data_IF_030669955328
#
_entry.id   IF_030669955328
#
_cell.length_a   1.000
_cell.length_b   1.000
_cell.length_c   1.000
_cell.angle_alpha   90.00
_cell.angle_beta   90.00
_cell.angle_gamma   90.00
#
_symmetry.space_group_name_H-M   'P 1'
#
loop_
_entity.id
_entity.type
_entity.pdbx_description
1 polymer ?
#
# COMPACT_ATOMS: atom_id res chain seq x y z
N UNK A 1 -0.98 28.11 -9.40
CA UNK A 1 -0.93 27.58 -11.00
C UNK A 1 -0.13 26.16 -10.39
N UNK A 2 -1.52 25.35 -10.27
CA UNK A 2 -0.98 23.54 -10.08
C UNK A 2 0.08 22.89 -11.67
N UNK A 3 1.04 23.11 -11.42
CA UNK A 3 1.48 21.82 -12.32
C UNK A 3 1.54 20.78 -12.10
N UNK A 4 1.35 20.40 -13.64
CA UNK A 4 0.31 18.94 -14.02
C UNK A 4 0.90 18.73 -14.91
N UNK A 5 1.28 17.21 -14.68
CA UNK A 5 1.89 16.15 -16.21
C UNK A 5 1.54 14.96 -15.99
N UNK A 6 1.56 14.66 -17.17
CA UNK A 6 1.03 13.05 -17.33
C UNK A 6 1.99 12.29 -18.04
N UNK A 7 2.21 11.11 -18.13
CA UNK A 7 3.57 10.14 -18.51
C UNK A 7 2.88 8.89 -19.02
N UNK A 8 2.65 8.42 -20.15
CA UNK A 8 2.67 7.26 -20.24
C UNK A 8 4.11 5.72 -20.40
N UNK A 9 3.41 4.85 -19.82
CA UNK A 9 4.49 3.77 -19.29
C UNK A 9 5.12 3.06 -20.92
N UNK A 10 6.02 2.73 -20.75
CA UNK A 10 7.06 2.20 -21.97
C UNK A 10 6.23 1.01 -22.40
N UNK A 11 6.10 -0.18 -21.60
CA UNK A 11 5.62 -1.01 -22.03
C UNK A 11 3.62 -0.95 -21.31
N UNK A 12 3.53 -1.59 -22.51
CA UNK A 12 1.88 -1.78 -22.61
C UNK A 12 1.25 -3.56 -23.18
N UNK A 13 0.35 -3.89 -22.55
CA UNK A 13 -0.45 -5.34 -22.84
C UNK A 13 -1.18 -4.99 -24.51
N UNK A 14 -1.01 -5.52 -25.46
CA UNK A 14 -1.31 -5.89 -25.77
C UNK A 14 -2.78 -6.90 -26.25
N UNK A 15 -4.26 -6.53 -26.02
CA UNK A 15 -5.76 -7.25 -26.13
C UNK A 15 -6.26 -7.49 -27.67
N UNK A 16 -6.84 -8.42 -27.25
CA UNK A 16 -7.51 -8.77 -28.58
C UNK A 16 -8.85 -8.10 -28.74
N UNK A 17 -9.52 -7.37 -29.74
CA UNK A 17 -10.49 -7.10 -29.95
C UNK A 17 -10.97 -7.12 -31.54
N UNK A 18 -11.76 -8.32 -31.44
CA UNK A 18 -12.40 -8.92 -32.44
C UNK A 18 -11.54 -9.23 -33.55
N UNK A 19 -11.28 -8.75 -34.41
CA UNK A 19 -10.05 -8.96 -36.05
C UNK A 19 -9.02 -8.08 -35.87
N UNK A 20 -8.76 -7.23 -34.92
CA UNK A 20 -7.91 -6.14 -34.06
C UNK A 20 -6.83 -6.65 -32.68
N UNK A 21 -6.13 -5.71 -32.78
CA UNK A 21 -5.27 -5.80 -31.32
C UNK A 21 -5.36 -4.53 -31.31
N UNK A 22 -5.64 -4.25 -29.38
CA UNK A 22 -5.47 -2.99 -28.98
C UNK A 22 -4.51 -3.29 -27.83
N UNK A 23 -3.68 -1.96 -28.13
CA UNK A 23 -2.50 -1.76 -26.60
C UNK A 23 -3.41 -1.00 -25.66
N UNK A 24 -3.07 -1.38 -24.78
CA UNK A 24 -3.59 -1.22 -23.52
C UNK A 24 -2.68 0.08 -22.86
N UNK A 25 -2.77 1.16 -23.39
CA UNK A 25 -1.69 2.30 -22.80
C UNK A 25 -2.41 2.66 -21.13
N UNK A 26 -1.07 3.22 -20.28
CA UNK A 26 -1.50 3.14 -18.66
C UNK A 26 -0.54 4.56 -18.89
N UNK A 27 -0.51 4.76 -17.19
CA UNK A 27 0.41 5.55 -17.01
C UNK A 27 0.07 6.13 -15.70
N UNK A 28 0.85 7.53 -15.58
CA UNK A 28 0.77 8.12 -14.50
C UNK A 28 0.91 9.36 -14.45
N UNK A 29 -0.18 10.28 -13.58
CA UNK A 29 0.10 11.99 -13.85
C UNK A 29 0.79 12.27 -12.01
N UNK A 30 1.01 13.00 -12.42
CA UNK A 30 1.95 14.10 -11.34
C UNK A 30 0.91 15.32 -11.51
N UNK A 31 1.06 15.82 -10.33
CA UNK A 31 0.71 17.36 -9.71
C UNK A 31 1.29 17.88 -8.74
N UNK A 32 2.07 18.95 -8.53
CA UNK A 32 2.59 19.79 -7.77
C UNK A 32 1.45 20.63 -6.48
N UNK A 33 1.07 20.21 -5.36
CA UNK A 33 0.05 20.54 -4.53
C UNK A 33 0.60 21.46 -3.43
N UNK A 34 -0.31 21.90 -2.58
CA UNK A 34 -0.20 22.66 -1.44
C UNK A 34 -1.45 22.53 -0.90
N UNK A 35 -1.11 22.30 0.69
CA UNK A 35 -2.55 21.91 1.26
C UNK A 35 -1.89 22.79 3.06
N UNK A 36 -2.35 23.98 3.35
CA UNK A 36 -1.93 25.10 4.16
C UNK A 36 -0.63 25.26 3.63
N UNK A 37 0.58 25.23 4.90
CA UNK A 37 2.13 25.61 4.58
C UNK A 37 2.69 24.54 3.79
N UNK A 38 1.82 23.12 3.88
CA UNK A 38 2.56 21.96 3.23
C UNK A 38 2.96 22.08 1.64
N UNK A 39 3.81 21.89 1.23
CA UNK A 39 4.03 21.96 -0.17
C UNK A 39 4.67 20.35 -0.69
N UNK A 40 4.02 19.57 -1.87
CA UNK A 40 3.95 17.82 -1.56
C UNK A 40 4.19 17.90 -3.39
N UNK A 41 3.89 16.66 -3.83
CA UNK A 41 3.93 16.31 -5.08
C UNK A 41 2.84 14.76 -4.80
N UNK A 42 1.38 14.92 -5.28
CA UNK A 42 0.88 13.97 -5.81
C UNK A 42 1.28 12.83 -7.42
N UNK A 43 1.33 11.72 -6.89
CA UNK A 43 1.27 10.94 -8.23
C UNK A 43 0.03 10.25 -8.55
N UNK A 44 -0.98 9.84 -9.71
CA UNK A 44 -1.97 8.96 -9.14
C UNK A 44 -1.50 7.85 -10.27
N UNK A 45 -1.31 6.49 -10.42
CA UNK A 45 -1.71 5.94 -11.63
C UNK A 45 -2.43 4.92 -11.41
N UNK A 46 -2.62 3.58 -12.63
CA UNK A 46 -3.68 2.42 -12.58
C UNK A 46 -2.54 1.90 -12.81
N UNK A 47 -2.13 0.88 -12.75
CA UNK A 47 -0.75 0.00 -13.36
C UNK A 47 -1.82 -1.12 -13.65
N UNK A 48 -0.79 -2.37 -14.85
CA UNK A 48 -1.61 -3.13 -15.64
C UNK A 48 -2.15 -4.36 -14.77
N UNK A 49 -3.43 -4.26 -15.40
CA UNK A 49 -3.81 -5.46 -14.18
C UNK A 49 -4.07 -7.08 -14.85
N UNK A 50 -3.33 -7.27 -16.12
CA UNK A 50 -3.62 -8.57 -16.78
C UNK A 50 -2.34 -9.28 -16.76
N UNK A 51 -1.12 -8.78 -16.29
CA UNK A 51 0.68 -9.41 -17.07
C UNK A 51 1.33 -8.60 -15.86
N UNK A 52 1.72 -9.82 -15.11
CA UNK A 52 2.37 -9.15 -13.99
C UNK A 52 3.64 -8.63 -14.36
N UNK A 53 4.15 -9.40 -15.54
CA UNK A 53 5.14 -8.86 -16.11
C UNK A 53 5.69 -7.32 -16.72
N UNK A 54 4.32 -6.82 -17.20
CA UNK A 54 4.32 -5.92 -17.57
C UNK A 54 3.85 -4.90 -16.44
N UNK A 55 3.01 -4.99 -15.82
CA UNK A 55 2.78 -4.84 -14.04
C UNK A 55 4.37 -4.01 -13.53
N UNK A 56 5.00 -4.76 -13.52
CA UNK A 56 6.19 -4.86 -12.70
C UNK A 56 7.35 -4.21 -13.57
N UNK A 57 6.91 -4.18 -15.15
CA UNK A 57 7.79 -3.10 -15.73
C UNK A 57 7.68 -1.50 -15.54
N UNK A 58 6.09 -1.71 -15.36
CA UNK A 58 5.39 -0.34 -15.12
C UNK A 58 5.95 -0.06 -13.84
N UNK A 59 6.11 -0.57 -12.95
CA UNK A 59 6.42 0.04 -11.56
C UNK A 59 7.57 -0.15 -11.36
N UNK A 60 8.88 -0.47 -12.07
CA UNK A 60 10.21 -0.13 -11.83
C UNK A 60 10.33 1.42 -12.19
N UNK A 61 9.74 1.44 -13.83
CA UNK A 61 9.25 3.03 -14.58
C UNK A 61 9.37 3.69 -13.42
N UNK A 62 7.64 3.61 -12.84
CA UNK A 62 7.27 4.92 -11.56
C UNK A 62 8.36 4.70 -10.36
N UNK A 63 8.64 3.66 -10.22
CA UNK A 63 9.78 4.16 -8.95
C UNK A 63 11.03 5.06 -9.31
N UNK A 64 11.64 4.12 -10.41
CA UNK A 64 12.57 5.50 -11.32
C UNK A 64 11.70 7.11 -11.32
N UNK A 65 10.93 7.48 -11.77
CA UNK A 65 10.00 8.36 -11.78
C UNK A 65 10.19 9.14 -10.19
N UNK A 66 9.32 8.13 -9.06
CA UNK A 66 9.60 8.98 -8.01
C UNK A 66 10.69 8.97 -7.27
N UNK A 67 11.81 8.52 -7.35
CA UNK A 67 12.93 8.55 -6.87
C UNK A 67 14.06 9.87 -7.30
N UNK A 68 13.31 10.31 -8.63
CA UNK A 68 13.71 11.90 -9.19
C UNK A 68 13.23 13.03 -8.36
N UNK A 69 11.80 12.75 -7.76
CA UNK A 69 11.15 13.73 -7.01
C UNK A 69 12.01 14.39 -6.05
N UNK A 70 11.36 15.93 -5.80
CA UNK A 70 11.96 16.31 -4.59
C UNK A 70 10.73 16.59 -3.55
N UNK A 71 11.07 16.24 -2.12
CA UNK A 71 10.37 16.57 -0.98
C UNK A 71 9.05 15.63 -0.64
N UNK A 72 8.27 16.17 0.33
CA UNK A 72 6.88 15.04 0.52
C UNK A 72 6.18 14.56 -0.83
N UNK A 73 5.62 13.33 -0.57
CA UNK A 73 5.28 12.70 -1.74
C UNK A 73 4.34 11.81 -1.55
N UNK A 74 3.33 11.71 -2.63
CA UNK A 74 1.92 11.21 -1.94
C UNK A 74 1.38 10.02 -3.56
N UNK A 75 2.01 8.84 -4.07
CA UNK A 75 2.05 8.02 -4.79
C UNK A 75 0.59 7.44 -4.40
N UNK A 76 -0.82 7.32 -4.97
CA UNK A 76 -1.65 6.75 -4.86
C UNK A 76 -2.74 5.97 -6.07
N UNK A 77 -3.29 5.23 -6.07
CA UNK A 77 -3.75 4.21 -7.16
C UNK A 77 -4.18 2.98 -7.04
N UNK A 78 -4.84 2.52 -8.46
CA UNK A 78 -4.57 0.81 -8.53
C UNK A 78 -3.71 0.57 -8.56
N UNK A 79 -2.73 -0.24 -7.89
CA UNK A 79 -1.42 -0.74 -8.46
C UNK A 79 -1.87 -2.30 -8.87
N UNK A 80 -2.93 -2.90 -9.10
CA UNK A 80 -3.45 -4.07 -9.31
C UNK A 80 -2.44 -4.91 -8.71
N UNK A 81 -1.76 -4.52 -7.32
CA UNK A 81 -0.97 -5.44 -6.81
C UNK A 81 -1.06 -5.26 -5.40
N UNK A 82 -0.32 -5.70 -4.33
CA UNK A 82 -0.71 -5.51 -2.69
C UNK A 82 0.27 -6.40 -1.86
N UNK A 83 0.76 -6.60 -0.32
CA UNK A 83 1.20 -6.84 0.24
C UNK A 83 1.10 -8.77 0.25
N UNK A 84 -0.04 -9.41 -0.18
CA UNK A 84 -0.55 -10.14 -0.04
C UNK A 84 0.38 -11.22 -1.36
N UNK A 85 0.65 -10.78 -2.14
CA UNK A 85 0.89 -10.95 -3.66
C UNK A 85 2.60 -11.55 -3.42
N UNK A 86 3.32 -10.80 -2.87
CA UNK A 86 4.50 -10.80 -2.79
C UNK A 86 5.65 -10.37 -3.69
N UNK A 87 6.42 -9.81 -3.77
CA UNK A 87 7.48 -9.00 -4.22
C UNK A 87 7.25 -8.58 -5.80
N UNK A 88 6.22 -7.88 -5.78
CA UNK A 88 5.25 -7.47 -6.22
C UNK A 88 5.40 -5.83 -7.33
N UNK A 89 4.73 -5.40 -7.72
CA UNK A 89 4.95 -4.01 -8.12
C UNK A 89 4.33 -3.24 -6.79
N UNK A 90 3.37 -3.36 -5.97
CA UNK A 90 3.02 -3.11 -4.66
C UNK A 90 4.90 -2.81 -4.23
N UNK A 91 5.70 -4.11 -3.49
CA UNK A 91 6.75 -4.12 -3.38
C UNK A 91 7.86 -3.01 -3.69
N UNK A 92 7.69 -2.61 -5.06
CA UNK A 92 8.41 -1.65 -6.09
C UNK A 92 8.54 -0.74 -5.30
N UNK A 93 7.08 -0.41 -5.63
CA UNK A 93 6.60 1.21 -5.16
C UNK A 93 6.40 1.41 -3.82
N UNK A 94 6.43 0.28 -2.72
CA UNK A 94 6.34 0.97 -1.41
C UNK A 94 8.05 0.60 -0.71
N UNK A 95 9.09 0.19 -1.36
CA UNK A 95 10.49 0.24 -0.81
C UNK A 95 11.21 1.16 -0.17
N UNK A 96 11.04 2.35 -0.36
CA UNK A 96 10.69 3.79 0.43
C UNK A 96 9.47 4.75 0.75
N UNK A 97 8.29 4.29 0.35
CA UNK A 97 7.48 4.88 0.94
C UNK A 97 6.65 4.22 1.76
N UNK A 98 6.23 4.73 2.47
CA UNK A 98 5.21 4.48 4.37
C UNK A 98 3.59 3.75 3.40
N UNK A 99 2.98 2.88 3.28
CA UNK A 99 1.88 2.51 3.26
C UNK A 99 0.27 3.33 4.03
N UNK A 100 0.14 3.97 4.01
CA UNK A 100 -0.97 4.96 4.63
C UNK A 100 -2.09 4.05 5.37
N UNK A 101 -2.44 2.76 5.00
CA UNK A 101 -3.37 1.96 5.41
C UNK A 101 -2.70 1.21 6.94
N UNK A 102 -1.65 0.86 6.26
CA UNK A 102 -1.40 -0.23 7.45
C UNK A 102 -0.37 0.96 8.26
N UNK A 103 0.28 1.61 8.26
CA UNK A 103 0.50 2.71 9.10
C UNK A 103 -0.60 3.11 10.11
N UNK A 104 -2.30 3.66 9.58
CA UNK A 104 -3.27 4.09 10.45
C UNK A 104 -3.92 2.72 10.75
N UNK A 105 -3.90 1.45 10.53
CA UNK A 105 -4.82 0.13 10.41
C UNK A 105 -3.78 -0.76 10.34
N UNK A 106 -2.70 -1.26 11.03
CA UNK A 106 -2.24 -2.13 11.01
C UNK A 106 -2.83 -3.72 11.05
N UNK A 107 -3.82 -3.73 12.09
CA UNK A 107 -4.78 -5.13 12.46
C UNK A 107 -5.99 -5.47 10.96
N UNK A 108 -5.93 -4.62 10.56
CA UNK A 108 -7.07 -4.50 9.00
C UNK A 108 -6.62 -4.49 8.07
N UNK A 109 -7.27 -5.84 6.96
CA UNK A 109 -6.96 -6.09 5.95
C UNK A 109 -6.92 -5.41 4.68
N UNK A 110 -8.09 -4.58 4.82
CA UNK A 110 -7.99 -3.15 3.80
C UNK A 110 -8.41 -3.59 2.51
N UNK A 111 -9.15 -4.93 2.03
CA UNK A 111 -9.52 -5.27 0.95
C UNK A 111 -10.65 -4.00 -0.15
N UNK A 112 -9.97 -3.95 -1.24
CA UNK A 112 -10.58 -3.09 -2.49
C UNK A 112 -11.22 -3.55 -3.12
N UNK A 113 -10.75 -4.74 -3.77
CA UNK A 113 -11.39 -5.19 -4.91
C UNK A 113 -11.87 -7.05 -4.44
N UNK A 114 -12.36 -7.66 -5.36
CA UNK A 114 -13.13 -6.88 -6.83
C UNK A 114 -14.57 -7.67 -6.70
N UNK A 115 -15.53 -6.69 -6.87
CA UNK A 115 -17.10 -7.28 -6.98
C UNK A 115 -17.60 -7.74 -8.11
N UNK A 116 -18.42 -8.32 -8.54
CA UNK A 116 -18.62 -8.79 -10.06
C UNK A 116 -18.76 -7.40 -10.88
N UNK A 117 -18.36 -7.50 -11.84
CA UNK A 117 -18.25 -6.68 -12.89
C UNK A 117 -19.69 -5.68 -13.46
N UNK A 118 -20.85 -6.39 -13.11
CA UNK A 118 -22.34 -6.13 -12.89
C UNK A 118 -22.67 -5.09 -11.66
N UNK A 119 -21.81 -4.92 -10.83
CA UNK A 119 -22.23 -4.30 -9.65
C UNK A 119 -23.37 -4.69 -9.06
N UNK A 120 -24.09 -5.38 -9.11
CA UNK A 120 -25.16 -5.60 -8.66
C UNK A 120 -25.32 -6.98 -7.18
N UNK A 121 -23.93 -7.38 -7.52
CA UNK A 121 -23.65 -9.20 -6.66
C UNK A 121 -23.26 -8.38 -5.43
N UNK A 122 -22.97 -9.51 -4.38
CA UNK A 122 -23.10 -9.43 -3.53
C UNK A 122 -21.24 -8.67 -3.07
N UNK A 123 -20.99 -7.94 -2.07
CA UNK A 123 -20.01 -6.65 -1.57
C UNK A 123 -19.06 -7.44 -1.29
N UNK A 124 -18.67 -8.50 -0.98
CA UNK A 124 -17.17 -8.56 -0.28
C UNK A 124 -16.20 -8.57 -1.08
N UNK A 125 -14.92 -8.31 -1.06
CA UNK A 125 -13.65 -8.28 -1.63
C UNK A 125 -12.87 -8.65 -0.14
N UNK A 126 -11.65 -9.44 -0.95
CA UNK A 126 -10.50 -10.13 -0.57
C UNK A 126 -9.11 -9.61 -1.38
N UNK A 127 -9.19 -8.90 -2.01
CA UNK A 127 -7.89 -8.13 -2.35
C UNK A 127 -7.64 -7.07 -2.47
N UNK A 128 -6.22 -6.27 -2.04
CA UNK A 128 -5.93 -4.89 -1.46
C UNK A 128 -4.91 -4.35 -2.69
N UNK A 129 -5.44 -3.62 -3.66
CA UNK A 129 -5.02 -3.68 -4.63
C UNK A 129 -4.75 -1.42 -4.92
N UNK A 130 -5.95 -1.27 -4.09
CA UNK A 130 -5.88 0.57 -4.23
C UNK A 130 -4.92 0.50 -3.11
N UNK A 131 -3.35 1.91 -3.09
CA UNK A 131 -3.22 2.14 -2.12
C UNK A 131 -2.68 3.62 -2.09
N UNK A 132 -2.59 4.23 -0.89
CA UNK A 132 -2.00 5.34 -0.68
C UNK A 132 -0.51 5.46 0.01
N UNK A 133 0.58 5.27 -0.65
CA UNK A 133 1.64 5.16 -0.30
C UNK A 133 2.65 6.91 -0.33
N UNK A 134 3.49 7.01 1.02
CA UNK A 134 3.83 8.25 1.45
C UNK A 134 4.95 8.38 1.58
N UNK A 135 5.56 9.73 1.40
CA UNK A 135 7.10 9.89 2.04
C UNK A 135 6.99 11.27 2.54
N UNK A 136 7.52 11.75 3.69
CA UNK A 136 7.00 13.04 4.03
C UNK A 136 5.73 13.42 5.02
N UNK A 137 5.15 12.25 5.30
CA UNK A 137 3.94 12.29 5.76
C UNK A 137 3.63 11.05 6.90
N UNK A 138 2.87 11.52 7.88
CA UNK A 138 2.27 10.49 8.87
C UNK A 138 0.88 10.00 8.62
N UNK A 139 0.45 9.11 8.15
CA UNK A 139 -1.13 8.68 8.10
C UNK A 139 -1.45 8.52 9.58
N UNK A 140 -2.75 9.48 9.88
CA UNK A 140 -3.50 9.72 11.18
C UNK A 140 -4.59 8.96 11.35
N UNK A 141 -5.52 8.52 9.74
CA UNK A 141 -5.96 7.42 10.09
C UNK A 141 -6.83 7.26 8.50
N UNK A 142 -6.82 6.07 8.34
CA UNK A 142 -7.35 5.48 6.54
C UNK A 142 -9.23 4.49 6.88
N UNK A 143 -9.30 4.69 6.26
CA UNK A 143 -11.02 4.40 5.60
C UNK A 143 -10.85 3.81 4.12
N UNK A 144 -12.19 3.09 4.38
CA UNK A 144 -12.62 2.48 3.20
C UNK A 144 -13.87 3.47 3.30
N UNK A 145 -14.21 3.76 1.88
CA UNK A 145 -15.63 4.56 1.14
C UNK A 145 -15.97 3.51 -0.27
N UNK A 146 -17.35 3.49 0.12
CA UNK A 146 -18.06 2.71 -1.09
C UNK A 146 -17.79 1.06 -0.56
N UNK A 147 -17.50 0.59 0.54
CA UNK A 147 -17.38 -0.46 0.82
C UNK A 147 -18.78 -0.83 1.41
N UNK A 148 -19.58 -0.34 2.00
CA UNK A 148 -20.31 -0.42 2.66
C UNK A 148 -21.94 -0.86 1.84
N UNK A 149 -22.99 -1.65 2.54
CA UNK A 149 -24.20 -1.88 1.76
C UNK A 149 -24.98 -0.75 1.84
N UNK A 150 -24.88 0.66 2.07
CA UNK A 150 -25.33 1.69 2.56
C UNK A 150 -24.61 2.76 1.07
N UNK A 151 -23.93 2.71 0.69
CA UNK A 151 -22.98 2.97 -0.35
C UNK A 151 -24.23 2.64 -1.62
N UNK A 152 -24.66 1.56 -1.54
CA UNK A 152 -25.62 1.19 -2.94
C UNK A 152 -26.32 2.17 -3.52
N UNK A 153 -26.31 2.52 -5.29
CA UNK A 153 -26.95 3.82 -5.38
C UNK A 153 -28.20 2.68 -6.64
N UNK A 154 -29.08 3.52 -6.17
CA UNK A 154 -30.30 2.94 -7.49
C UNK A 154 -30.19 3.53 -9.02
N UNK A 155 -30.08 2.34 -9.28
CA UNK A 155 -29.64 2.55 -11.15
C UNK A 155 -30.94 2.65 -11.78
N UNK A 156 -31.14 2.76 -13.19
CA UNK A 156 -31.91 1.60 -14.54
C UNK A 156 -31.28 1.78 -15.34
N UNK A 157 -30.99 0.40 -15.18
CA UNK A 157 -30.22 -1.13 -16.14
C UNK A 157 -31.37 -1.36 -16.47
N UNK A 158 -30.65 -1.89 -18.56
CA UNK A 158 -31.60 -2.01 -19.16
C UNK A 158 -33.97 -1.92 -19.31
N UNK A 159 -33.67 -1.41 -18.31
CA UNK A 159 -35.77 -0.81 -18.16
C UNK A 159 -35.98 -0.65 -16.67
N UNK A 160 -34.82 -1.89 -15.93
CA UNK A 160 -34.90 -2.17 -14.54
C UNK A 160 -33.98 -1.35 -13.65
N UNK A 161 -34.79 -0.99 -12.49
CA UNK A 161 -34.57 -0.25 -11.22
C UNK A 161 -33.24 -1.47 -10.29
N UNK A 162 -32.36 -1.05 -10.59
CA UNK A 162 -31.32 -1.92 -9.64
C UNK A 162 -30.46 -1.36 -8.60
N UNK A 163 -30.24 -1.83 -7.61
CA UNK A 163 -28.93 -1.53 -6.36
C UNK A 163 -27.56 -2.17 -6.88
N UNK A 164 -26.85 -0.63 -6.94
CA UNK A 164 -25.40 -1.10 -7.75
C UNK A 164 -24.70 -0.75 -6.76
N UNK A 165 -23.61 -1.51 -6.55
CA UNK A 165 -22.21 -0.70 -5.98
C UNK A 165 -21.99 0.51 -6.71
N UNK A 166 -20.96 1.75 -6.00
CA UNK A 166 -20.31 2.95 -7.01
C UNK A 166 -19.38 2.13 -7.98
N UNK A 167 -18.94 1.16 -7.38
CA UNK A 167 -17.53 0.61 -8.15
C UNK A 167 -17.35 -0.88 -7.99
N UNK A 168 -16.94 -1.57 -8.92
CA UNK A 168 -16.80 -3.02 -8.22
C UNK A 168 -15.04 -3.16 -7.39
N UNK A 169 -14.45 -1.80 -7.33
CA UNK A 169 -13.88 -1.23 -6.15
C UNK A 169 -14.41 -0.67 -5.16
N UNK A 170 -13.75 -0.91 -3.56
CA UNK A 170 -13.90 -0.03 -2.80
C UNK A 170 -13.05 1.41 -2.89
N UNK A 171 -12.82 2.59 -2.72
CA UNK A 171 -12.00 3.59 -2.59
C UNK A 171 -11.37 3.71 -1.01
N UNK A 172 -9.77 4.53 -1.15
CA UNK A 172 -8.92 4.63 -0.23
C UNK A 172 -9.25 5.90 0.48
N UNK A 173 -9.05 6.04 1.80
CA UNK A 173 -9.12 7.54 2.00
C UNK A 173 -8.57 7.26 2.96
N UNK A 174 -7.03 8.34 3.04
CA UNK A 174 -6.11 8.29 4.19
C UNK A 174 -5.78 10.12 4.73
N UNK A 175 -5.52 10.29 5.74
CA UNK A 175 -5.45 11.31 6.10
C UNK A 175 -4.27 11.40 6.68
N UNK A 176 -3.65 12.77 6.17
CA UNK A 176 -2.06 12.60 6.36
C UNK A 176 -1.82 13.84 6.95
N UNK A 177 -0.82 13.96 8.00
CA UNK A 177 -0.19 14.80 8.52
C UNK A 177 1.59 15.21 8.08
N UNK A 178 2.05 16.40 8.03
CA UNK A 178 2.99 16.35 7.64
C UNK A 178 4.14 16.34 8.86
N UNK A 179 5.30 15.88 8.63
CA UNK A 179 6.36 15.68 9.06
C UNK A 179 7.54 16.56 9.34
N UNK A 180 7.09 17.30 8.30
CA UNK A 180 8.48 18.77 8.19
C UNK A 180 8.08 19.64 9.35
N UNK A 181 6.80 19.67 10.01
CA UNK A 181 6.69 20.37 11.38
C UNK A 181 7.50 19.87 12.69
N UNK A 182 7.59 19.13 12.73
CA UNK A 182 8.26 18.34 14.24
C UNK A 182 9.63 18.66 14.88
N UNK A 183 10.36 19.89 13.86
CA UNK A 183 11.61 19.93 14.48
C UNK A 183 11.22 21.69 14.25
N UNK A 184 10.39 22.11 14.97
CA UNK A 184 10.69 23.53 15.53
C UNK A 184 11.17 23.52 16.90
N UNK A 185 12.81 23.85 16.95
CA UNK A 185 13.78 23.83 18.30
C UNK A 185 12.65 24.19 19.23
N UNK A 186 13.00 23.40 20.44
CA UNK A 186 12.92 24.10 21.54
C UNK A 186 13.74 25.34 21.39
N UNK A 187 13.36 26.24 21.59
CA UNK A 187 13.59 27.52 22.56
C UNK A 187 14.46 27.41 23.31
N UNK A 188 15.89 26.68 23.25
CA UNK A 188 17.25 26.88 23.75
C UNK A 188 17.23 28.61 24.34
N UNK A 189 16.69 29.28 24.93
CA UNK A 189 17.38 30.60 24.87
C UNK A 189 18.28 30.48 25.78
N UNK A 190 19.82 31.25 25.72
CA UNK A 190 20.63 31.31 26.87
C UNK A 190 20.20 32.34 27.73
N UNK A 191 20.06 31.81 28.90
CA UNK A 191 19.93 32.76 29.99
C UNK A 191 21.05 33.07 30.80
N UNK A 192 21.52 34.46 30.30
CA UNK A 192 22.15 35.36 30.86
C UNK A 192 21.91 36.30 31.87
N UNK A 193 22.22 35.81 33.38
CA UNK A 193 22.82 36.61 34.34
C UNK A 193 23.10 35.59 35.52
N UNK A 194 24.37 35.83 36.15
CA UNK A 194 24.70 36.94 37.13
C UNK A 194 24.91 36.35 38.31
N UNK A 195 26.02 36.99 38.82
CA UNK A 195 26.62 36.13 39.85
C UNK A 195 26.21 36.45 41.09
N UNK A 196 26.63 35.96 42.32
CA UNK A 196 26.26 36.28 43.63
C UNK A 196 25.65 34.72 44.10
N UNK A 197 26.02 34.74 45.51
CA UNK A 197 27.06 34.74 46.80
C UNK A 197 26.05 34.80 47.92
N UNK A 198 25.92 33.81 48.63
CA UNK A 198 25.80 33.94 49.71
C UNK A 198 25.41 32.69 50.86
N UNK A 199 25.24 31.68 51.48
CA UNK A 199 25.54 31.13 52.49
C UNK A 199 23.97 30.94 52.94
N UNK A 200 23.85 29.46 53.88
CA UNK A 200 23.29 29.40 55.28
C UNK A 200 22.39 29.27 55.57
N UNK A 201 21.67 28.27 56.20
CA UNK A 201 19.79 28.69 56.64
C UNK A 201 19.30 27.10 57.06
N UNK A 202 19.41 26.92 58.03
CA UNK A 202 18.97 25.14 58.50
C UNK A 202 17.70 25.42 59.04
N UNK A 203 16.62 24.81 59.05
CA UNK A 203 14.99 24.58 59.87
C UNK A 203 13.90 24.21 59.39
N UNK A 204 13.65 22.82 59.88
CA UNK A 204 12.73 22.59 59.93
C UNK A 204 11.19 22.03 59.55
N UNK A 205 10.43 20.98 60.10
CA UNK A 205 8.67 20.68 59.57
C UNK A 205 8.18 21.20 60.64
N UNK A 206 6.74 21.02 60.72
CA UNK A 206 5.88 20.03 61.01
C UNK A 206 4.83 19.46 60.05
N UNK A 207 3.60 18.42 60.71
CA UNK A 207 3.14 17.51 60.33
C UNK A 207 2.13 18.05 60.35
N UNK A 208 0.97 17.04 59.64
CA UNK A 208 -0.52 16.86 60.17
C UNK A 208 -0.90 17.42 59.16
N UNK A 209 -2.06 17.38 58.22
CA UNK A 209 -3.41 16.56 58.89
C UNK A 209 -4.06 15.75 57.94
N UNK A 210 -4.33 14.40 57.43
CA UNK A 210 -5.97 13.96 56.62
C UNK A 210 -7.32 14.65 57.41
N UNK A 211 -8.26 14.63 56.39
CA UNK A 211 -9.32 13.80 57.35
C UNK A 211 -10.05 12.61 55.62
N UNK A 212 -10.10 11.26 55.77
CA UNK A 212 -11.09 10.46 55.48
C UNK A 212 -12.52 11.14 55.16
N UNK A 213 -13.19 10.53 54.29
CA UNK A 213 -14.47 9.62 54.41
C UNK A 213 -14.92 9.15 53.21
N UNK A 214 -15.01 8.47 51.81
CA UNK A 214 -15.85 6.76 52.47
C UNK A 214 -17.24 7.10 52.10
N UNK A 215 -17.60 6.68 51.10
CA UNK A 215 -19.11 5.83 51.27
C UNK A 215 -18.94 4.70 49.68
N UNK A 216 -19.22 3.51 50.18
CA UNK A 216 -19.22 2.34 49.31
C UNK A 216 -20.87 2.33 49.18
N UNK A 217 -21.15 1.58 48.15
CA UNK A 217 -22.13 0.40 48.30
C UNK A 217 -22.24 0.20 46.64
N UNK A 218 -21.31 -1.20 46.61
CA UNK A 218 -22.77 -2.50 46.51
C UNK A 218 -23.70 -2.40 45.16
N UNK A 219 -24.14 -2.95 44.21
CA UNK A 219 -23.75 -4.50 44.00
C UNK A 219 -24.73 -5.41 43.13
N UNK A 220 -24.76 -5.91 42.21
CA UNK A 220 -25.56 -7.31 42.04
C UNK A 220 -25.07 -7.98 40.42
N UNK A 221 -25.13 -9.20 40.76
CA UNK A 221 -24.61 -10.37 39.99
C UNK A 221 -26.19 -10.58 39.84
N UNK A 222 -26.57 -11.17 38.55
CA UNK A 222 -27.46 -12.28 38.54
C UNK A 222 -27.43 -12.98 37.49
N UNK A 223 -27.32 -14.50 37.34
CA UNK A 223 -27.18 -15.91 36.62
C UNK A 223 -28.82 -16.43 35.84
N UNK A 224 -28.88 -17.55 35.38
CA UNK A 224 -29.66 -17.38 34.22
C UNK A 224 -30.78 -18.51 34.60
N UNK A 225 -31.30 -18.89 32.99
CA UNK A 225 -32.52 -20.02 32.73
C UNK A 225 -33.89 -19.84 32.95
N UNK A 226 -34.93 -20.29 32.65
CA UNK A 226 -34.92 -21.89 31.30
C UNK A 226 -35.66 -21.80 30.28
N UNK A 227 -35.40 -22.55 29.43
CA UNK A 227 -36.29 -22.73 28.30
C UNK A 227 -37.44 -23.42 28.22
N UNK A 228 -38.01 -23.85 26.92
CA UNK A 228 -38.70 -24.42 26.56
C UNK A 228 -38.93 -25.01 25.08
N UNK A 229 -38.79 -26.35 24.87
CA UNK A 229 -38.99 -27.17 23.43
C UNK A 229 -40.36 -27.36 22.60
N UNK A 230 -40.31 -27.18 21.44
CA UNK A 230 -41.71 -27.45 20.32
C UNK A 230 -41.10 -27.62 18.98
N UNK A 231 -41.44 -28.76 18.46
CA UNK A 231 -40.47 -29.50 17.37
C UNK A 231 -41.17 -29.21 16.44
N UNK A 232 -41.21 -29.20 14.94
CA UNK A 232 -41.26 -29.54 13.95
C UNK A 232 -40.77 -29.88 12.66
N UNK A 233 -40.67 -31.51 12.63
CA UNK A 233 -39.79 -32.06 11.44
C UNK A 233 -40.46 -31.81 10.03
N UNK A 234 -39.80 -31.20 8.88
CA UNK A 234 -40.45 -31.45 7.67
C UNK A 234 -38.80 -31.20 6.87
N UNK A 235 -38.93 -32.53 5.98
CA UNK A 235 -37.41 -33.35 4.92
C UNK A 235 -38.40 -32.59 4.04
N UNK A 236 -37.18 -32.02 2.97
CA UNK A 236 -37.45 -31.69 1.92
C UNK A 236 -35.65 -31.85 1.23
N UNK A 237 -36.23 -32.85 0.07
CA UNK A 237 -35.39 -33.67 -0.30
C UNK A 237 -34.51 -32.65 -1.67
N UNK A 238 -33.08 -32.37 -1.32
CA UNK A 238 -32.36 -31.72 -2.49
C UNK A 238 -31.79 -32.82 -3.66
N UNK A 239 -32.15 -32.59 -5.14
CA UNK A 239 -31.47 -33.29 -5.93
C UNK A 239 -29.73 -32.95 -5.88
N UNK A 240 -29.03 -34.12 -5.79
CA UNK A 240 -27.53 -33.75 -6.38
C UNK A 240 -27.35 -33.61 -7.91
N UNK A 241 -26.89 -32.56 -8.11
CA UNK A 241 -26.32 -32.40 -9.32
C UNK A 241 -25.22 -32.59 -9.11
N UNK A 242 -24.46 -33.94 -10.21
CA UNK A 242 -23.19 -34.03 -10.67
C UNK A 242 -22.26 -32.76 -11.49
N UNK A 243 -21.88 -32.53 -10.65
CA UNK A 243 -20.29 -31.53 -11.51
C UNK A 243 -19.48 -32.63 -12.03
N UNK A 244 -19.68 -32.72 -13.56
CA UNK A 244 -19.13 -33.33 -14.62
C UNK A 244 -17.59 -32.59 -14.43
N UNK A 245 -16.47 -32.79 -14.22
CA UNK A 245 -15.36 -32.65 -13.88
C UNK A 245 -14.78 -32.59 -15.37
N UNK A 246 -14.41 -31.47 -16.35
CA UNK A 246 -14.20 -31.31 -17.72
C UNK A 246 -12.51 -31.34 -17.46
N UNK A 247 -11.91 -32.28 -17.59
CA UNK A 247 -10.42 -32.14 -17.49
C UNK A 247 -9.76 -31.96 -18.96
N UNK A 248 -9.90 -30.45 -19.24
CA UNK A 248 -8.84 -30.24 -20.33
C UNK A 248 -7.81 -30.42 -20.10
N UNK A 249 -7.30 -31.69 -20.85
CA UNK A 249 -6.00 -32.09 -20.72
C UNK A 249 -5.51 -31.85 -21.86
N UNK A 250 -4.41 -30.25 -22.36
CA UNK A 250 -4.41 -29.59 -23.41
C UNK A 250 -2.68 -29.78 -23.59
N UNK A 251 -2.35 -30.81 -24.24
CA UNK A 251 -1.54 -31.68 -24.86
C UNK A 251 -0.63 -29.98 -25.26
N UNK A 252 1.01 -30.04 -25.09
CA UNK A 252 1.85 -29.54 -25.93
C UNK A 252 2.34 -30.33 -26.93
N UNK A 253 1.94 -29.77 -28.24
CA UNK A 253 2.62 -30.60 -29.53
C UNK A 253 4.51 -29.80 -29.36
N UNK A 254 5.34 -31.33 -28.93
CA UNK A 254 6.98 -30.78 -29.68
C UNK A 254 6.66 -30.81 -30.90
N UNK A 255 7.35 -29.84 -31.39
CA UNK A 255 7.98 -29.28 -32.73
C UNK A 255 9.50 -29.80 -32.75
N UNK A 256 9.37 -30.70 -33.63
CA UNK A 256 10.75 -32.02 -33.78
C UNK A 256 11.80 -30.15 -35.02
N UNK A 257 12.75 -29.61 -34.42
CA UNK A 257 13.96 -29.08 -35.16
C UNK A 257 14.88 -30.11 -35.98
N UNK A 258 14.66 -30.26 -36.82
CA UNK A 258 16.24 -30.88 -37.79
C UNK A 258 17.10 -29.50 -37.98
N UNK A 259 18.18 -29.21 -38.35
CA UNK A 259 19.23 -30.33 -38.12
C UNK A 259 19.80 -30.76 -38.75
N UNK A 260 20.84 -29.64 -38.98
CA UNK A 260 22.31 -30.11 -39.58
C UNK A 260 23.25 -28.33 -39.25
N UNK A 261 24.01 -28.83 -38.42
CA UNK A 261 25.11 -30.05 -38.73
C UNK A 261 26.80 -29.05 -39.11
N UNK A 262 27.52 -28.91 -38.33
CA UNK A 262 29.26 -28.49 -38.66
C UNK A 262 29.44 -28.56 -37.06
N UNK A 263 30.41 -29.56 -36.63
CA UNK A 263 30.78 -29.57 -35.83
C UNK A 263 32.38 -28.53 -35.07
N UNK A 264 32.56 -28.15 -33.93
CA UNK A 264 33.82 -28.23 -32.94
C UNK A 264 35.40 -28.00 -34.02
N UNK A 265 36.00 -27.45 -33.56
CA UNK A 265 36.76 -27.51 -32.28
C UNK A 265 37.05 -26.59 -30.99
N UNK A 266 37.46 -26.62 -30.12
CA UNK A 266 37.84 -25.61 -28.65
C UNK A 266 39.46 -26.69 -28.34
N UNK A 267 40.40 -26.21 -28.15
CA UNK A 267 40.87 -26.37 -26.89
C UNK A 267 41.51 -25.12 -25.62
N UNK A 268 41.03 -25.10 -24.55
CA UNK A 268 41.55 -25.23 -22.98
C UNK A 268 42.96 -23.74 -22.95
N UNK A 269 42.32 -23.15 -21.95
CA UNK A 269 43.36 -22.72 -20.51
C UNK A 269 44.50 -23.18 -20.71
N UNK A 270 45.59 -22.05 -20.72
CA UNK A 270 46.59 -21.82 -19.47
C UNK A 270 46.42 -20.27 -18.65
N UNK A 271 46.83 -20.60 -17.22
CA UNK A 271 47.58 -19.39 -16.01
C UNK A 271 48.81 -18.62 -16.30
N UNK A 272 49.26 -17.15 -16.06
CA UNK A 272 50.35 -16.93 -15.29
C UNK A 272 50.47 -15.45 -15.45
N UNK A 273 50.25 -14.72 -13.96
CA UNK A 273 51.00 -14.00 -13.31
C UNK A 273 51.41 -12.57 -13.86
N UNK A 274 50.92 -11.39 -12.99
CA UNK A 274 51.74 -10.21 -12.95
C UNK A 274 53.13 -10.09 -12.51
N UNK A 275 53.56 -8.68 -12.64
CA UNK A 275 54.03 -8.84 -11.35
C UNK A 275 53.85 -7.13 -11.33
N UNK A 276 54.04 -6.96 -9.40
CA UNK A 276 54.04 -5.81 -8.97
C UNK A 276 55.27 -4.87 -9.24
N UNK A 277 55.15 -3.41 -8.75
CA UNK A 277 55.63 -2.34 -9.13
C UNK A 277 55.45 -1.11 -7.56
N UNK A 278 56.50 -1.31 -6.92
CA UNK A 278 56.04 -0.76 -5.53
C UNK A 278 56.12 0.84 -5.76
N UNK A 279 55.82 1.63 -4.76
CA UNK A 279 55.99 2.93 -4.35
C UNK A 279 56.91 3.04 -2.78
N UNK A 280 57.28 4.26 -2.76
CA UNK A 280 57.13 5.20 -2.04
C UNK A 280 57.61 6.39 -1.88
N UNK A 281 57.09 7.48 -0.91
CA UNK A 281 57.32 8.53 -0.60
C UNK A 281 57.16 10.11 -1.41
N UNK A 282 56.48 10.51 -0.40
CA UNK A 282 56.25 12.37 0.01
C UNK A 282 57.23 12.42 1.02
N UNK A 283 58.13 13.34 1.62
CA UNK A 283 57.12 15.26 1.11
C UNK A 283 58.16 16.23 0.94
N UNK A 284 57.91 17.45 1.57
CA UNK A 284 57.00 18.45 2.17
C UNK A 284 56.92 19.89 1.34
N UNK A 285 55.81 20.33 1.98
CA UNK A 285 55.74 21.94 1.53
C UNK A 285 55.93 23.16 2.16
N UNK A 286 56.46 24.05 1.01
CA UNK A 286 56.21 25.76 1.38
C UNK A 286 56.64 26.02 0.33
N UNK A 287 56.00 27.60 0.08
CA UNK A 287 55.32 28.76 0.43
C UNK A 287 53.88 29.19 -0.41
#
# INVERSE_FOLDING_TARGET
MTDASATAFDETTTVPAGDRTLDVERGYGVVAATAGDAAFTVVNTHLESASESVRGAQADELAAALAALDGPTVLLGDLNDGPAFGGGAYETLAADLTDAWDAARPDADGFTCCRATTLDGPGSMDERLDHVLVDGFAATDARLVGADAESRLTATVDGDARELWPSDHAGVVATLRSTAGGETAADSRPNETDTGGGTAGTATAPERRRPERSRRRTGRRTAPEPGLAGSGRRTGRRPARTSRRVRSTRTVPTRRRRGTGRSAPSPASRLRRTPRGSAPSRPPSAS
#
